data_IF_854846602738
#
_entry.id   IF_854846602738
#
_cell.length_a   1.000
_cell.length_b   1.000
_cell.length_c   1.000
_cell.angle_alpha   90.00
_cell.angle_beta   90.00
_cell.angle_gamma   90.00
#
_symmetry.space_group_name_H-M   'P 1'
#
loop_
_entity.id
_entity.type
_entity.pdbx_description
1 polymer ?
#
# COMPACT_ATOMS: atom_id res chain seq x y z
N UNK A 1 -5.14 -3.02 12.32
CA UNK A 1 -6.13 -3.51 11.18
C UNK A 1 -7.14 -3.63 11.73
N UNK A 2 -7.58 -4.18 12.70
CA UNK A 2 -8.85 -4.13 13.79
C UNK A 2 -9.93 -3.26 13.66
N UNK A 3 -9.28 -1.59 13.45
CA UNK A 3 -10.47 -0.56 12.78
C UNK A 3 -11.07 -0.50 11.54
N UNK A 4 -10.91 -1.31 10.64
CA UNK A 4 -10.89 -1.27 9.28
C UNK A 4 -11.84 -2.85 9.34
N UNK A 5 -10.96 -3.61 9.64
CA UNK A 5 -12.09 -5.12 10.05
C UNK A 5 -13.49 -4.45 11.03
N UNK A 6 -13.42 -4.20 11.40
CA UNK A 6 -13.94 -3.61 12.64
C UNK A 6 -15.49 -2.99 11.84
N UNK A 7 -15.08 -2.06 10.77
CA UNK A 7 -15.79 -1.30 10.17
C UNK A 7 -16.68 -2.22 9.11
N UNK A 8 -16.03 -3.45 8.76
CA UNK A 8 -16.68 -4.69 8.16
C UNK A 8 -16.26 -4.82 6.68
N UNK A 9 -14.68 -4.37 6.62
CA UNK A 9 -13.86 -5.23 5.76
C UNK A 9 -13.34 -5.73 6.08
N UNK A 10 -12.31 -7.35 4.79
CA UNK A 10 -11.80 -7.63 5.08
C UNK A 10 -10.29 -7.19 4.74
N UNK A 11 -9.31 -6.88 5.08
CA UNK A 11 -8.04 -6.19 4.18
C UNK A 11 -7.02 -8.05 3.77
N UNK A 12 -7.06 -7.95 2.18
CA UNK A 12 -6.98 -9.36 1.61
C UNK A 12 -5.23 -8.94 1.01
N UNK A 13 -4.74 -8.14 1.00
CA UNK A 13 -3.24 -8.08 0.59
C UNK A 13 -2.82 -6.52 1.02
N UNK A 14 -1.48 -6.36 1.47
CA UNK A 14 -0.50 -5.25 1.73
C UNK A 14 0.44 -4.68 0.88
N UNK A 15 0.92 -3.43 1.27
CA UNK A 15 2.18 -3.05 0.49
C UNK A 15 2.96 -2.28 2.00
N UNK A 16 3.43 -3.27 2.78
CA UNK A 16 3.74 -2.43 4.02
C UNK A 16 5.31 -2.73 4.26
N UNK A 17 6.38 -2.24 4.50
CA UNK A 17 7.58 -2.58 5.12
C UNK A 17 7.36 -3.74 5.90
N UNK A 18 6.67 -3.58 7.05
CA UNK A 18 6.07 -4.13 8.09
C UNK A 18 5.38 -5.27 8.26
N UNK A 19 4.86 -5.25 6.33
CA UNK A 19 4.12 -6.44 6.45
C UNK A 19 4.28 -7.32 4.88
N UNK A 20 3.96 -7.47 3.72
CA UNK A 20 3.86 -7.69 2.14
C UNK A 20 5.71 -7.39 1.72
N UNK A 21 5.95 -6.52 2.22
CA UNK A 21 7.27 -5.96 1.33
C UNK A 21 8.76 -6.64 2.17
N UNK A 22 8.37 -6.84 3.67
CA UNK A 22 9.17 -7.79 4.29
C UNK A 22 9.83 -8.73 3.70
N UNK A 23 8.83 -9.43 3.13
CA UNK A 23 8.71 -11.26 3.06
C UNK A 23 8.58 -11.00 1.38
N UNK A 24 8.69 -10.20 0.39
CA UNK A 24 8.40 -10.23 -0.94
C UNK A 24 9.62 -10.72 -1.72
N UNK A 25 10.60 -11.21 -1.01
CA UNK A 25 11.84 -11.69 -1.95
C UNK A 25 13.02 -12.38 -0.89
N UNK A 26 13.09 -13.40 -1.69
CA UNK A 26 13.99 -14.38 -0.97
C UNK A 26 15.39 -13.94 -1.12
N UNK A 27 16.59 -14.67 -0.60
CA UNK A 27 18.10 -14.92 -0.76
C UNK A 27 18.58 -15.36 -1.72
N UNK A 28 19.33 -15.35 -2.49
CA UNK A 28 20.03 -16.18 -2.89
C UNK A 28 21.47 -17.25 -2.27
N UNK A 29 21.09 -18.57 -2.32
CA UNK A 29 21.11 -19.57 -1.43
C UNK A 29 22.73 -19.92 -1.72
N UNK A 30 22.75 -19.56 -2.85
CA UNK A 30 24.54 -19.86 -3.59
C UNK A 30 25.63 -18.80 -3.04
N UNK A 31 26.71 -18.88 -3.13
CA UNK A 31 27.86 -17.72 -2.82
C UNK A 31 28.13 -17.17 -1.81
N UNK A 32 28.46 -15.92 -1.80
CA UNK A 32 28.72 -15.30 -0.35
C UNK A 32 27.91 -14.68 -0.08
N UNK A 33 27.72 -14.87 1.33
CA UNK A 33 25.99 -14.38 2.20
C UNK A 33 26.20 -13.00 2.25
N UNK A 34 27.36 -12.31 2.05
CA UNK A 34 27.13 -10.67 2.37
C UNK A 34 26.94 -10.38 1.05
N UNK A 35 26.96 -10.93 0.09
CA UNK A 35 27.04 -10.22 -1.20
C UNK A 35 25.53 -10.84 -1.79
N UNK A 36 25.05 -11.94 -1.68
CA UNK A 36 23.43 -11.97 -1.29
C UNK A 36 22.60 -11.05 -0.66
N UNK A 37 22.88 -10.69 0.58
CA UNK A 37 22.43 -9.77 1.50
C UNK A 37 22.62 -8.83 0.88
N UNK A 38 23.41 -7.64 0.42
CA UNK A 38 23.72 -6.56 -0.58
C UNK A 38 23.06 -6.81 -1.78
N UNK A 39 22.83 -7.97 -2.53
CA UNK A 39 21.47 -7.82 -3.70
C UNK A 39 20.59 -7.43 -3.52
N UNK A 40 20.09 -8.54 -2.20
CA UNK A 40 18.73 -8.51 -1.66
C UNK A 40 18.38 -7.19 -1.19
N UNK A 41 18.92 -6.61 -0.95
CA UNK A 41 18.90 -5.06 -0.22
C UNK A 41 19.15 -4.24 -1.23
N UNK A 42 19.71 -4.03 -2.53
CA UNK A 42 19.80 -2.91 -3.75
C UNK A 42 18.74 -3.59 -4.62
N UNK A 43 18.53 -4.34 -5.19
CA UNK A 43 17.48 -5.46 -5.99
C UNK A 43 16.65 -5.72 -5.49
N UNK A 44 15.77 -4.54 -4.70
CA UNK A 44 14.18 -4.78 -4.53
C UNK A 44 13.56 -5.08 -5.47
N UNK A 45 12.54 -6.43 -5.38
CA UNK A 45 12.11 -7.08 -6.21
C UNK A 45 10.26 -5.79 -6.37
N UNK A 46 9.99 -5.22 -5.96
CA UNK A 46 8.79 -4.42 -5.33
C UNK A 46 9.48 -2.48 -5.49
N UNK A 47 9.00 -1.97 -6.31
CA UNK A 47 8.88 -0.75 -6.51
C UNK A 47 8.92 -0.20 -5.00
N UNK A 48 9.47 1.23 -4.99
CA UNK A 48 9.25 1.89 -3.73
C UNK A 48 9.56 3.46 -3.83
N UNK A 49 8.75 4.15 -3.69
CA UNK A 49 8.96 5.65 -3.62
C UNK A 49 10.35 6.62 -2.70
N UNK A 50 10.41 6.03 -2.14
CA UNK A 50 12.07 6.34 -1.61
C UNK A 50 13.12 5.53 -2.71
N UNK A 51 13.02 4.95 -3.56
CA UNK A 51 14.11 4.61 -4.54
C UNK A 51 13.84 5.09 -5.93
N UNK A 52 14.70 5.48 -7.02
CA UNK A 52 14.40 5.58 -8.22
C UNK A 52 14.92 4.13 -9.14
N UNK A 53 14.08 3.57 -9.35
CA UNK A 53 13.74 2.29 -10.76
C UNK A 53 13.04 2.92 -12.16
N UNK A 54 14.46 2.85 -12.86
CA UNK A 54 14.02 2.51 -14.23
C UNK A 54 13.20 1.75 -15.15
N UNK A 55 12.84 0.64 -14.20
CA UNK A 55 12.71 -0.57 -15.01
C UNK A 55 11.36 -1.06 -14.82
N UNK A 56 11.01 0.02 -13.74
CA UNK A 56 8.91 -0.29 -12.80
C UNK A 56 8.24 0.60 -12.46
N UNK A 57 6.71 1.21 -12.74
CA UNK A 57 6.25 1.78 -12.22
C UNK A 57 5.48 1.76 -10.76
N UNK A 58 5.57 2.22 -10.04
CA UNK A 58 5.06 1.99 -8.61
C UNK A 58 3.26 2.10 -8.87
N UNK A 59 2.73 3.19 -9.98
CA UNK A 59 1.30 2.83 -10.29
C UNK A 59 0.81 1.93 -10.67
N UNK A 60 1.56 0.93 -11.77
CA UNK A 60 1.54 -0.10 -12.43
C UNK A 60 1.26 -1.26 -11.73
N UNK A 61 2.09 -1.15 -11.06
CA UNK A 61 2.73 -2.39 -9.85
C UNK A 61 1.42 -2.21 -8.33
N UNK A 62 0.94 -0.94 -8.12
CA UNK A 62 -0.35 -1.09 -7.53
C UNK A 62 -1.31 -1.12 -7.87
N UNK A 63 -1.61 -1.17 -8.90
CA UNK A 63 -2.91 -1.23 -9.76
C UNK A 63 -2.74 -2.73 -10.50
N UNK A 64 -1.61 -3.27 -10.57
CA UNK A 64 -1.57 -5.07 -10.11
C UNK A 64 -1.71 -5.86 -8.87
N UNK A 65 -1.30 -5.18 -7.90
CA UNK A 65 -1.64 -5.63 -7.08
C UNK A 65 -2.91 -5.68 -6.60
N UNK A 66 -4.30 -4.33 -6.82
CA UNK A 66 -5.26 -4.71 -7.00
C UNK A 66 -6.17 -5.80 -7.74
N UNK A 67 -5.61 -5.63 -9.06
CA UNK A 67 -6.10 -6.89 -10.13
C UNK A 67 -5.63 -8.00 -9.57
N UNK A 68 -4.34 -8.47 -8.79
CA UNK A 68 -4.26 -9.95 -8.44
C UNK A 68 -4.79 -10.47 -7.13
N UNK A 69 -4.84 -9.46 -5.95
CA UNK A 69 -5.32 -9.70 -4.47
C UNK A 69 -6.99 -9.78 -4.69
N UNK A 70 -7.70 -9.26 -5.61
CA UNK A 70 -9.30 -8.78 -6.16
C UNK A 70 -9.96 -7.52 -5.14
N UNK A 71 -9.11 -7.13 -4.78
CA UNK A 71 -9.35 -6.05 -3.86
C UNK A 71 -10.43 -4.86 -4.35
N UNK A 72 -11.15 -4.58 -3.70
CA UNK A 72 -12.18 -4.09 -4.21
C UNK A 72 -11.75 -2.24 -3.50
N UNK A 73 -10.64 -1.62 -3.43
CA UNK A 73 -10.43 -0.51 -2.95
C UNK A 73 -9.04 -0.62 -2.05
N UNK A 74 -8.26 0.36 -1.78
CA UNK A 74 -6.94 0.70 -1.34
C UNK A 74 -7.40 1.85 -0.37
N UNK A 75 -6.58 1.83 0.79
CA UNK A 75 -6.61 2.50 1.82
C UNK A 75 -5.19 2.61 2.26
N UNK A 76 -4.56 4.39 1.33
CA UNK A 76 -3.40 4.39 1.74
C UNK A 76 -3.81 5.09 3.22
N UNK A 77 -2.23 4.13 4.01
CA UNK A 77 -1.62 4.36 5.32
C UNK A 77 -0.51 5.54 5.47
N UNK A 78 -0.63 6.76 5.65
CA UNK A 78 0.74 7.21 5.14
C UNK A 78 1.25 7.79 6.40
N UNK A 79 1.95 8.09 7.32
CA UNK A 79 3.00 8.62 8.23
C UNK A 79 3.14 9.97 7.56
N UNK A 80 2.51 10.74 8.36
CA UNK A 80 2.84 12.21 8.94
C UNK A 80 4.32 12.29 8.06
N UNK A 81 4.19 13.83 7.69
CA UNK A 81 5.69 14.14 7.20
C UNK A 81 6.55 12.94 6.20
N UNK A 82 6.08 11.69 5.81
CA UNK A 82 6.23 10.93 5.05
C UNK A 82 6.59 11.27 3.28
N UNK A 83 7.61 12.71 3.53
CA UNK A 83 8.00 12.84 1.96
C UNK A 83 7.54 12.27 0.70
N UNK A 84 8.21 11.21 0.80
CA UNK A 84 8.87 10.56 -0.26
C UNK A 84 6.93 9.49 -0.70
N UNK A 85 6.24 9.50 -0.22
CA UNK A 85 4.85 8.63 -0.24
C UNK A 85 4.03 10.15 -0.34
N UNK A 86 3.75 10.74 0.42
CA UNK A 86 3.46 12.07 -0.12
C UNK A 86 3.40 12.55 -1.12
N UNK A 87 4.48 13.14 -1.96
CA UNK A 87 5.19 13.04 -3.08
C UNK A 87 4.16 11.83 -4.20
N UNK A 88 4.03 10.97 -3.76
CA UNK A 88 3.96 9.94 -5.01
C UNK A 88 2.06 9.63 -5.07
N UNK A 89 1.83 10.26 -4.12
CA UNK A 89 0.32 9.94 -3.76
C UNK A 89 -0.87 10.19 -4.46
N UNK A 90 -0.60 11.54 -5.38
CA UNK A 90 -1.40 12.42 -6.51
C UNK A 90 -1.41 11.42 -7.65
N UNK A 91 -0.43 10.90 -7.78
CA UNK A 91 0.27 10.00 -8.80
C UNK A 91 -0.71 8.83 -8.81
N UNK A 92 -0.44 8.01 -7.46
CA UNK A 92 -0.82 6.41 -7.37
C UNK A 92 -2.39 7.01 -7.89
N UNK A 93 -3.34 7.92 -6.84
CA UNK A 93 -4.39 7.85 -6.91
C UNK A 93 -4.76 8.09 -8.38
N UNK A 94 -4.38 8.71 -9.36
CA UNK A 94 -4.61 9.46 -10.47
C UNK A 94 -4.67 7.78 -11.19
N UNK A 95 -3.32 6.94 -10.71
CA UNK A 95 -3.55 5.34 -11.62
C UNK A 95 -4.74 4.76 -10.99
N UNK A 96 -5.04 4.95 -10.19
CA UNK A 96 -6.15 3.89 -9.29
C UNK A 96 -7.51 4.53 -9.89
N UNK A 97 -7.64 5.50 -9.97
CA UNK A 97 -8.66 6.16 -10.80
C UNK A 97 -8.79 6.31 -12.24
N UNK A 98 -8.44 6.19 -12.94
CA UNK A 98 -8.07 5.65 -14.19
C UNK A 98 -8.62 4.06 -14.36
N UNK A 99 -7.80 3.02 -13.20
CA UNK A 99 -8.40 2.13 -13.29
C UNK A 99 -9.71 1.57 -12.24
N UNK A 100 -10.02 2.11 -12.32
CA UNK A 100 -11.98 2.44 -11.84
C UNK A 100 -11.65 2.08 -10.46
N UNK A 101 -10.82 2.17 -9.86
CA UNK A 101 -10.68 1.75 -8.03
C UNK A 101 -10.89 2.37 -7.03
N UNK A 102 -11.60 2.79 -6.03
CA UNK A 102 -11.86 3.61 -5.05
C UNK A 102 -10.71 3.57 -4.40
N UNK A 103 -10.17 4.56 -3.86
CA UNK A 103 -9.30 4.93 -2.70
C UNK A 103 -9.59 5.75 -1.33
N UNK A 104 -8.93 5.54 -0.62
CA UNK A 104 -8.69 6.63 0.58
C UNK A 104 -7.63 6.51 1.39
N UNK A 105 -6.97 7.87 1.93
CA UNK A 105 -6.18 7.89 2.95
C UNK A 105 -6.26 8.61 4.33
N UNK A 106 -5.51 7.68 5.12
CA UNK A 106 -5.75 7.64 6.19
C UNK A 106 -4.09 8.33 6.90
N UNK A 107 -3.87 9.35 7.40
CA UNK A 107 -2.58 10.16 7.74
C UNK A 107 -2.72 9.65 9.10
N UNK A 108 -1.33 8.56 9.33
CA UNK A 108 -0.69 8.12 10.88
C UNK A 108 0.15 9.33 11.52
N UNK A 109 0.35 8.55 12.75
CA UNK A 109 1.04 9.12 13.80
C UNK A 109 1.15 8.56 15.10
N UNK A 110 2.53 9.16 15.77
CA UNK A 110 2.58 8.04 16.92
C UNK A 110 1.42 8.22 17.89
N UNK A 111 0.66 9.33 17.91
CA UNK A 111 -0.48 9.39 18.88
C UNK A 111 -1.52 9.73 17.64
N UNK A 112 -2.23 8.68 17.46
CA UNK A 112 -3.67 9.24 16.24
C UNK A 112 -4.72 10.08 17.26
N UNK A 113 -5.07 10.88 16.12
CA UNK A 113 -5.75 11.44 16.48
C UNK A 113 -7.37 10.57 16.27
N UNK A 114 -8.04 11.60 17.25
CA UNK A 114 -9.42 10.42 17.36
C UNK A 114 -9.80 9.30 16.78
N UNK A 115 -9.77 8.18 17.30
CA UNK A 115 -9.99 6.91 16.84
C UNK A 115 -11.50 6.73 15.78
N UNK A 116 -12.31 7.53 16.67
CA UNK A 116 -14.25 8.10 16.13
C UNK A 116 -13.95 8.26 14.75
N UNK A 117 -13.35 9.32 15.00
CA UNK A 117 -13.22 9.84 13.33
C UNK A 117 -12.60 9.10 12.31
N UNK A 118 -11.75 8.66 12.37
CA UNK A 118 -10.88 7.54 11.31
C UNK A 118 -12.00 6.29 11.20
N UNK A 119 -12.56 5.76 12.20
CA UNK A 119 -13.64 4.82 12.16
C UNK A 119 -14.71 5.11 11.56
N UNK A 120 -15.44 6.43 11.47
CA UNK A 120 -16.43 7.08 10.95
C UNK A 120 -16.01 7.00 9.27
N UNK A 121 -14.47 7.71 8.75
CA UNK A 121 -14.32 7.86 7.46
C UNK A 121 -14.19 5.89 6.69
N UNK A 122 -13.69 5.69 7.20
CA UNK A 122 -13.61 4.45 7.35
C UNK A 122 -15.15 3.66 6.64
N UNK A 123 -15.46 2.97 7.98
CA UNK A 123 -17.06 3.08 7.99
C UNK A 123 -17.84 4.06 6.43
N UNK A 124 -17.69 5.46 5.94
CA UNK A 124 -18.42 5.94 5.03
C UNK A 124 -17.58 5.42 3.51
N UNK A 125 -16.51 5.25 3.90
CA UNK A 125 -15.46 4.63 2.42
C UNK A 125 -16.12 3.53 2.07
N UNK A 126 -16.52 2.49 3.51
CA UNK A 126 -16.94 0.96 2.60
C UNK A 126 -18.40 1.12 2.22
N UNK A 127 -19.52 1.97 2.52
CA UNK A 127 -20.70 1.73 2.77
C UNK A 127 -20.52 2.70 0.85
N UNK A 128 -19.63 3.48 0.84
CA UNK A 128 -19.48 3.71 -0.84
C UNK A 128 -18.92 2.66 -1.88
N UNK A 129 -18.33 1.70 -1.39
CA UNK A 129 -18.13 0.37 -2.33
C UNK A 129 -19.08 0.08 -2.63
N UNK A 130 -19.77 -0.55 -1.09
CA UNK A 130 -21.08 -1.62 -1.29
C UNK A 130 -22.00 -0.81 -2.31
N UNK A 131 -22.09 0.33 -2.34
CA UNK A 131 -22.94 1.30 -3.38
C UNK A 131 -22.73 0.53 -4.90
N UNK A 132 -21.30 1.04 -5.08
CA UNK A 132 -21.00 1.12 -6.44
C UNK A 132 -20.60 -0.09 -7.17
N UNK A 133 -21.15 -1.40 -6.02
CA UNK A 133 -20.96 -2.98 -6.78
C UNK A 133 -21.73 -3.15 -6.89
N UNK A 134 -23.27 -2.86 -6.89
CA UNK A 134 -24.67 -3.38 -7.33
C UNK A 134 -24.91 -2.65 -8.38
#
# INVERSE_FOLDING_TARGET
>A
MDLIEDAGCIVVDDDLYAGGRYIASDLGVDGDPMEAIANRHLDMAIPCPTRFDQGSDLGDYLVNLVNTSQAQGVIFLIVKFCQPHDMYYPYLVEKLQKAGVPNMMIETEHEMPSVGQVKTRVQAYIEMIRRNAK
#
